data_IF_303253134940
#
_entry.id   IF_303253134940
#
_cell.length_a   1.000
_cell.length_b   1.000
_cell.length_c   1.000
_cell.angle_alpha   90.00
_cell.angle_beta   90.00
_cell.angle_gamma   90.00
#
_symmetry.space_group_name_H-M   'P 1'
#
loop_
_entity.id
_entity.type
_entity.pdbx_description
1 polymer ?
#
# COMPACT_ATOMS: atom_id res chain seq x y z
N UNK A 1 30.48 22.02 -2.56
CA UNK A 1 30.31 22.17 -1.23
C UNK A 1 28.90 23.59 -1.34
N UNK A 2 27.94 23.33 -0.52
CA UNK A 2 26.66 24.18 -0.92
C UNK A 2 26.70 25.49 -0.20
N UNK A 3 26.61 26.85 -0.29
CA UNK A 3 27.10 27.98 0.04
C UNK A 3 26.25 28.01 1.38
N UNK A 4 26.78 27.61 2.36
CA UNK A 4 26.04 27.39 3.62
C UNK A 4 25.12 29.08 4.23
N UNK A 5 26.16 30.08 3.32
CA UNK A 5 25.10 31.55 4.12
C UNK A 5 24.31 32.06 2.86
N UNK A 6 23.66 31.37 1.87
CA UNK A 6 22.68 32.17 0.85
C UNK A 6 21.75 31.18 0.72
N UNK A 7 20.37 31.76 1.10
CA UNK A 7 19.29 31.12 0.96
C UNK A 7 18.45 31.82 -0.04
N UNK A 8 17.41 31.38 -1.08
CA UNK A 8 16.55 31.43 -1.80
C UNK A 8 14.97 31.89 -0.96
N UNK A 9 15.09 33.46 -0.85
CA UNK A 9 13.60 33.45 0.13
C UNK A 9 12.29 33.19 -0.67
N UNK A 10 11.14 32.64 0.24
CA UNK A 10 9.91 32.20 -0.62
C UNK A 10 8.88 33.21 0.10
N UNK A 11 7.91 33.54 -0.93
CA UNK A 11 6.84 34.23 -0.12
C UNK A 11 5.62 33.49 0.71
N UNK A 12 6.16 33.35 1.90
CA UNK A 12 5.19 32.85 3.07
C UNK A 12 4.58 33.21 4.06
N UNK A 13 3.24 32.82 4.18
CA UNK A 13 2.47 33.41 5.67
C UNK A 13 1.73 32.29 6.23
N UNK A 14 1.80 32.65 7.79
CA UNK A 14 1.34 32.00 8.98
C UNK A 14 -0.14 31.98 9.26
N UNK A 15 -0.97 31.51 9.32
CA UNK A 15 -2.03 31.85 10.16
C UNK A 15 -2.35 31.62 11.78
N UNK A 16 -2.05 32.99 12.21
CA UNK A 16 -2.05 32.74 13.44
C UNK A 16 -2.73 31.84 14.30
N UNK A 17 -3.84 31.91 13.99
CA UNK A 17 -5.14 30.47 14.59
C UNK A 17 -4.54 29.22 14.41
N UNK A 18 -4.53 28.42 12.97
CA UNK A 18 -4.48 27.23 12.73
C UNK A 18 -3.00 26.45 12.14
N UNK A 19 -1.77 28.19 12.62
CA UNK A 19 -0.52 27.74 12.37
C UNK A 19 -0.21 27.09 11.25
N UNK A 20 -1.30 27.41 10.15
CA UNK A 20 -0.96 26.92 8.94
C UNK A 20 0.13 27.89 7.69
N UNK A 21 0.76 27.40 7.43
CA UNK A 21 1.44 28.12 6.22
C UNK A 21 0.59 27.95 4.73
N UNK A 22 0.55 29.23 3.98
CA UNK A 22 0.27 29.67 3.00
C UNK A 22 1.41 30.22 2.57
N UNK A 23 1.44 29.92 0.91
CA UNK A 23 1.98 31.25 -0.19
C UNK A 23 1.23 31.87 -1.63
N UNK A 24 2.18 32.70 -2.04
CA UNK A 24 1.28 33.06 -3.19
C UNK A 24 2.24 32.23 -4.10
N UNK A 25 2.92 31.71 -3.95
CA UNK A 25 3.73 31.16 -5.14
C UNK A 25 3.01 29.32 -4.80
N UNK A 26 2.62 29.28 -6.30
CA UNK A 26 1.74 28.23 -6.85
C UNK A 26 2.63 26.87 -7.02
N UNK A 27 4.16 27.24 -7.23
CA UNK A 27 5.10 26.18 -7.70
C UNK A 27 5.13 25.50 -6.35
N UNK A 28 4.69 25.67 -5.11
CA UNK A 28 5.25 25.37 -3.73
C UNK A 28 3.73 24.96 -3.05
N UNK A 29 3.22 24.68 -3.83
CA UNK A 29 1.55 24.58 -2.89
C UNK A 29 1.96 22.65 -2.43
N UNK A 30 2.15 21.70 -3.13
CA UNK A 30 2.38 20.68 -2.76
C UNK A 30 3.23 20.58 -1.60
N UNK A 31 4.13 21.44 -1.23
CA UNK A 31 5.01 21.40 -0.16
C UNK A 31 4.64 22.11 0.73
N UNK A 32 3.81 22.79 0.58
CA UNK A 32 3.00 23.34 1.66
C UNK A 32 1.88 22.61 2.35
N UNK A 33 1.50 22.06 1.60
CA UNK A 33 0.05 21.14 1.89
C UNK A 33 0.92 19.90 2.85
N UNK A 34 2.25 19.43 2.14
CA UNK A 34 2.42 18.47 2.99
C UNK A 34 3.46 18.66 4.43
N UNK A 35 3.83 19.99 4.46
CA UNK A 35 4.36 20.58 5.86
C UNK A 35 3.47 20.98 6.54
N UNK A 36 2.17 21.82 5.98
CA UNK A 36 0.78 21.46 7.21
C UNK A 36 0.06 20.51 7.36
N UNK A 37 -0.01 19.33 6.58
CA UNK A 37 -0.02 17.80 7.41
C UNK A 37 1.01 17.12 8.19
N UNK A 38 2.40 17.46 7.78
CA UNK A 38 3.57 17.24 9.12
C UNK A 38 3.06 17.57 10.38
N UNK A 39 3.34 19.04 10.07
CA UNK A 39 2.45 19.68 11.35
C UNK A 39 1.11 19.06 12.47
N UNK A 40 0.28 18.86 11.65
CA UNK A 40 -1.20 18.22 12.31
C UNK A 40 -0.75 17.22 12.89
N UNK A 41 0.27 16.22 12.39
CA UNK A 41 0.90 15.15 12.84
C UNK A 41 2.03 14.85 14.04
N UNK A 42 2.50 16.38 14.00
CA UNK A 42 3.71 16.71 15.25
C UNK A 42 2.76 16.77 16.60
N UNK A 43 1.64 17.94 16.53
CA UNK A 43 0.65 18.31 17.44
C UNK A 43 -0.40 16.89 17.78
N UNK A 44 0.11 15.92 16.77
CA UNK A 44 -0.92 14.68 17.87
C UNK A 44 0.03 13.79 18.23
N UNK A 45 1.51 13.93 18.92
CA UNK A 45 2.17 13.54 19.51
C UNK A 45 1.58 13.93 20.58
N UNK A 46 2.45 12.31 21.82
CA UNK A 46 2.15 12.20 23.27
C UNK A 46 3.83 12.30 23.94
N UNK A 47 4.33 12.64 22.68
CA UNK A 47 6.19 12.54 23.30
C UNK A 47 6.32 14.23 23.95
N UNK A 48 7.03 14.02 25.04
CA UNK A 48 8.32 15.21 25.18
C UNK A 48 8.71 15.87 24.23
N UNK A 49 8.09 17.15 24.51
CA UNK A 49 8.56 18.10 23.00
C UNK A 49 8.00 18.36 21.74
N UNK A 50 7.29 17.02 21.56
CA UNK A 50 6.42 17.08 20.19
C UNK A 50 7.39 16.48 19.15
N UNK A 51 8.59 15.78 19.60
CA UNK A 51 9.09 15.36 18.95
C UNK A 51 9.44 13.87 18.33
N UNK A 52 9.20 13.41 17.17
CA UNK A 52 8.92 12.25 16.90
C UNK A 52 9.72 10.98 17.86
N UNK A 53 9.53 10.09 17.94
CA UNK A 53 9.84 8.97 18.54
C UNK A 53 11.00 8.62 17.52
N UNK A 54 12.36 7.66 18.38
CA UNK A 54 13.22 6.99 17.61
C UNK A 54 12.32 6.03 16.69
N UNK A 55 12.76 5.64 15.11
CA UNK A 55 11.47 4.81 14.67
C UNK A 55 11.28 3.25 15.56
N UNK A 56 10.52 2.92 15.88
CA UNK A 56 9.80 2.20 17.28
C UNK A 56 8.57 1.60 16.05
N UNK A 57 8.71 0.22 17.02
CA UNK A 57 7.31 -0.69 16.38
C UNK A 57 6.18 0.13 16.17
N UNK A 58 5.26 -0.20 15.32
CA UNK A 58 3.65 0.44 15.00
C UNK A 58 3.06 0.93 16.10
N UNK A 59 2.08 2.15 16.12
CA UNK A 59 1.43 2.36 17.89
C UNK A 59 0.58 1.37 17.62
N UNK A 60 0.49 0.27 18.40
CA UNK A 60 -0.26 -1.00 18.81
C UNK A 60 -1.78 -0.40 18.64
N UNK A 61 -2.61 0.35 18.94
CA UNK A 61 -4.07 0.76 19.20
C UNK A 61 -4.30 1.11 17.63
N UNK A 62 -3.74 1.86 16.42
CA UNK A 62 -4.08 1.94 15.20
C UNK A 62 -3.62 0.17 14.16
N UNK A 63 -2.36 -0.17 14.71
CA UNK A 63 -2.69 -1.44 14.25
C UNK A 63 -3.38 -2.44 14.78
N UNK A 64 -4.28 -2.30 15.74
CA UNK A 64 -5.71 -3.04 16.11
C UNK A 64 -6.52 -2.47 15.40
N UNK A 65 -6.88 -1.50 15.37
CA UNK A 65 -7.99 -0.91 14.46
C UNK A 65 -8.06 -1.52 12.98
N UNK A 66 -7.00 -1.47 12.25
CA UNK A 66 -6.57 -1.99 11.31
C UNK A 66 -7.16 -2.95 10.36
N UNK A 67 -6.34 -3.98 11.70
CA UNK A 67 -6.89 -5.65 12.01
C UNK A 67 -8.03 -5.47 12.22
N UNK A 68 -8.64 -4.79 13.15
CA UNK A 68 -10.46 -5.17 13.33
C UNK A 68 -11.21 -4.59 11.59
N UNK A 69 -10.73 -3.95 10.79
CA UNK A 69 -11.26 -3.22 9.47
C UNK A 69 -10.97 -4.60 8.84
N UNK A 70 -9.44 -5.11 8.41
CA UNK A 70 -9.05 -6.21 8.02
C UNK A 70 -10.18 -7.37 8.30
N UNK A 71 -10.41 -7.62 9.41
CA UNK A 71 -11.20 -9.11 9.88
C UNK A 71 -12.52 -8.64 9.65
N UNK A 72 -13.19 -7.28 9.23
CA UNK A 72 -14.65 -7.23 9.42
C UNK A 72 -15.07 -7.25 7.36
N UNK A 73 -14.02 -6.88 6.81
CA UNK A 73 -13.73 -7.18 5.54
C UNK A 73 -13.50 -9.11 5.07
N UNK A 74 -12.62 -9.27 5.93
CA UNK A 74 -12.43 -11.02 5.76
C UNK A 74 -13.77 -11.73 5.98
N UNK A 75 -14.41 -11.29 7.16
CA UNK A 75 -16.05 -11.51 7.34
C UNK A 75 -16.90 -11.84 6.25
N UNK A 76 -16.67 -10.37 5.98
CA UNK A 76 -17.93 -10.09 4.84
C UNK A 76 -17.75 -10.64 3.26
N UNK A 77 -16.35 -11.20 3.44
CA UNK A 77 -15.86 -11.80 1.97
C UNK A 77 -16.15 -13.22 2.24
N UNK A 78 -16.13 -13.76 3.22
CA UNK A 78 -16.78 -15.10 3.84
C UNK A 78 -18.22 -15.29 3.17
N UNK A 79 -19.19 -14.53 4.01
CA UNK A 79 -20.31 -14.17 3.41
C UNK A 79 -20.98 -13.59 1.69
N UNK A 80 -19.87 -13.42 1.11
CA UNK A 80 -20.23 -13.43 -0.46
C UNK A 80 -20.26 -11.63 -0.76
N UNK A 81 -20.42 -11.61 0.34
CA UNK A 81 -20.50 -9.81 0.72
C UNK A 81 -19.18 -8.86 -0.18
N UNK A 82 -18.89 -9.28 -1.76
CA UNK A 82 -17.42 -8.34 -1.97
C UNK A 82 -17.09 -7.37 -1.91
N UNK A 83 -18.57 -6.48 -3.04
CA UNK A 83 -18.58 -5.20 -2.19
C UNK A 83 -18.79 -4.31 -0.80
N UNK A 84 -18.82 -4.46 0.11
CA UNK A 84 -19.07 -4.73 1.53
C UNK A 84 -17.52 -4.70 2.21
N UNK A 85 -16.73 -6.10 1.33
CA UNK A 85 -15.11 -6.60 1.81
C UNK A 85 -14.13 -5.34 1.42
N UNK A 86 -14.83 -5.15 0.28
CA UNK A 86 -13.47 -3.70 -0.60
C UNK A 86 -13.92 -2.53 0.27
N UNK A 87 -15.03 -2.31 0.66
CA UNK A 87 -15.53 -1.44 1.59
C UNK A 87 -14.10 -0.71 2.82
N UNK A 88 -14.35 -2.24 3.47
CA UNK A 88 -13.25 -2.21 5.10
C UNK A 88 -12.77 -2.38 4.49
N UNK A 89 -11.55 -2.96 3.18
CA UNK A 89 -10.47 -2.82 2.94
C UNK A 89 -9.75 -1.52 2.45
N UNK A 90 -10.36 -0.91 1.83
CA UNK A 90 -10.60 0.53 1.64
C UNK A 90 -10.44 1.08 3.28
N UNK A 91 -11.26 1.03 4.07
CA UNK A 91 -10.71 1.98 5.16
C UNK A 91 -9.61 1.65 5.15
N UNK A 92 -9.46 0.18 5.68
CA UNK A 92 -7.93 -0.10 6.48
C UNK A 92 -7.05 0.31 5.48
N UNK A 93 -6.77 0.35 4.46
CA UNK A 93 -5.93 1.36 3.28
C UNK A 93 -5.70 2.29 3.46
N UNK A 94 -6.75 3.34 3.86
CA UNK A 94 -6.21 4.84 4.34
C UNK A 94 -5.87 5.21 5.73
N UNK A 95 -6.30 4.00 6.28
CA UNK A 95 -6.04 3.76 7.61
C UNK A 95 -4.30 4.01 8.09
N UNK A 96 -3.91 2.73 6.93
CA UNK A 96 -2.86 2.77 7.49
C UNK A 96 -1.81 3.37 6.37
N UNK A 97 -2.02 4.03 5.32
CA UNK A 97 -1.35 4.85 4.73
C UNK A 97 -1.20 6.17 5.55
N UNK A 98 -2.16 6.20 6.57
CA UNK A 98 -2.32 7.98 7.13
C UNK A 98 -1.53 7.62 8.45
N UNK A 99 -0.67 6.88 8.39
CA UNK A 99 0.07 6.54 9.18
C UNK A 99 2.04 7.41 9.72
N UNK A 100 1.91 7.80 11.00
CA UNK A 100 3.18 9.00 10.52
C UNK A 100 4.21 8.21 10.05
N UNK A 101 5.25 9.32 9.41
CA UNK A 101 6.21 8.67 8.52
C UNK A 101 7.87 8.20 9.04
N UNK A 102 7.48 8.46 10.24
CA UNK A 102 7.96 7.71 11.39
C UNK A 102 8.22 6.69 12.24
N UNK A 103 6.78 6.30 11.97
CA UNK A 103 6.91 4.90 12.43
C UNK A 103 7.72 3.46 11.10
N UNK A 104 7.55 2.76 11.70
CA UNK A 104 8.46 1.27 11.04
C UNK A 104 8.15 0.74 9.78
N UNK A 105 8.61 1.69 8.52
CA UNK A 105 7.92 1.36 7.34
C UNK A 105 8.38 0.20 6.95
N UNK A 106 8.81 -0.56 7.51
CA UNK A 106 9.11 -2.15 6.93
C UNK A 106 7.41 -2.55 7.39
N UNK A 107 7.23 -2.20 8.60
CA UNK A 107 6.10 -3.53 9.45
C UNK A 107 4.70 -2.32 8.46
N UNK A 108 4.46 -1.25 7.94
CA UNK A 108 3.66 -0.62 7.29
C UNK A 108 3.25 -0.98 5.45
N UNK A 109 4.64 -1.24 5.26
CA UNK A 109 4.07 -2.13 4.01
C UNK A 109 4.07 -3.20 3.77
N UNK A 110 4.23 -4.38 5.19
CA UNK A 110 3.74 -5.45 5.19
C UNK A 110 2.20 -5.70 5.08
N UNK A 111 1.43 -4.70 6.20
CA UNK A 111 0.47 -4.26 6.69
C UNK A 111 0.06 -4.24 5.55
N UNK A 112 0.21 -2.97 4.52
CA UNK A 112 -0.50 -2.36 3.44
C UNK A 112 -0.68 -3.74 1.94
N UNK A 113 0.45 -3.57 1.94
CA UNK A 113 0.81 -5.31 0.86
C UNK A 113 -0.07 -6.73 1.59
N UNK A 114 -0.50 -6.53 2.65
CA UNK A 114 -1.61 -8.02 3.13
C UNK A 114 -2.58 -7.50 2.61
N UNK A 115 -3.36 -5.96 2.69
CA UNK A 115 -4.52 -5.25 2.24
C UNK A 115 -4.71 -5.38 1.09
N UNK A 116 -4.04 -4.77 0.09
CA UNK A 116 -3.99 -4.66 -1.06
C UNK A 116 -3.95 -6.51 -2.02
N UNK A 117 -3.50 -7.08 -1.17
CA UNK A 117 -3.75 -8.72 -1.85
C UNK A 117 -5.26 -8.90 -0.97
N UNK A 118 -5.87 -8.59 -0.21
CA UNK A 118 -7.03 -8.77 0.25
C UNK A 118 -8.45 -8.43 -0.62
N UNK A 119 -7.85 -7.19 -1.13
CA UNK A 119 -8.93 -6.31 -1.59
C UNK A 119 -8.96 -6.37 -2.86
N UNK A 120 -7.89 -6.67 -3.68
CA UNK A 120 -7.56 -8.07 -4.98
C UNK A 120 -8.38 -8.65 -5.22
N UNK A 121 -8.27 -9.85 -3.85
CA UNK A 121 -8.99 -10.79 -4.27
C UNK A 121 -10.81 -10.43 -4.20
N UNK A 122 -10.80 -9.98 -3.10
CA UNK A 122 -12.44 -9.39 -3.36
C UNK A 122 -12.53 -8.69 -5.12
N UNK A 123 -12.04 -7.72 -5.29
CA UNK A 123 -12.55 -7.30 -6.73
C UNK A 123 -12.45 -8.60 -7.70
N UNK A 124 -11.59 -9.15 -7.84
CA UNK A 124 -11.52 -10.65 -8.00
C UNK A 124 -12.84 -11.73 -8.40
N UNK A 125 -13.34 -11.26 -7.45
CA UNK A 125 -14.56 -12.40 -7.12
C UNK A 125 -16.07 -10.87 -7.06
N UNK A 126 -15.60 -10.20 -8.21
CA UNK A 126 -16.67 -9.22 -8.51
C UNK A 126 -16.06 -9.00 -10.10
N UNK A 127 -15.70 -10.01 -10.97
CA UNK A 127 -14.90 -9.90 -12.00
C UNK A 127 -14.28 -8.41 -12.31
N UNK A 128 -13.64 -7.68 -11.02
CA UNK A 128 -13.51 -6.22 -11.53
C UNK A 128 -11.81 -6.62 -11.62
N UNK A 129 -11.66 -7.21 -12.62
CA UNK A 129 -10.15 -7.48 -13.39
C UNK A 129 -9.18 -6.92 -13.09
N UNK A 130 -9.77 -5.34 -14.25
CA UNK A 130 -8.43 -3.94 -14.26
C UNK A 130 -8.11 -3.51 -12.81
N UNK A 131 -8.97 -3.42 -11.76
CA UNK A 131 -8.55 -2.77 -10.33
C UNK A 131 -8.41 -4.09 -9.59
N UNK A 132 -9.25 -5.27 -9.66
CA UNK A 132 -8.05 -6.29 -9.01
C UNK A 132 -6.10 -6.49 -9.39
N UNK A 133 -5.75 -6.17 -10.50
CA UNK A 133 -4.80 -6.04 -11.14
C UNK A 133 -3.48 -4.71 -10.91
N UNK A 134 -4.24 -4.32 -10.27
CA UNK A 134 -3.77 -3.14 -9.81
C UNK A 134 -3.29 -3.10 -8.38
N UNK A 135 -4.27 -3.75 -7.52
CA UNK A 135 -4.04 -4.43 -6.16
C UNK A 135 -3.41 -5.43 -6.24
N UNK A 136 -2.98 -6.02 -6.44
CA UNK A 136 -2.26 -7.37 -7.03
C UNK A 136 -1.00 -6.96 -6.93
N UNK A 137 -0.80 -5.40 -7.96
CA UNK A 137 0.70 -5.19 -8.39
C UNK A 137 0.98 -3.99 -7.09
N UNK A 138 0.15 -3.41 -6.74
CA UNK A 138 0.64 -2.49 -5.37
C UNK A 138 1.07 -3.58 -4.33
N UNK A 139 -0.01 -4.86 -4.25
CA UNK A 139 0.74 -5.89 -3.09
C UNK A 139 2.32 -5.84 -2.75
N UNK A 140 2.23 -6.88 -4.36
CA UNK A 140 4.07 -7.08 -4.69
C UNK A 140 5.05 -6.11 -4.68
N UNK A 141 4.77 -4.79 -5.33
CA UNK A 141 5.59 -3.54 -4.94
C UNK A 141 6.07 -3.39 -3.67
N UNK A 142 4.84 -3.82 -2.71
CA UNK A 142 5.63 -3.36 -1.27
C UNK A 142 6.21 -4.43 -0.72
N UNK A 143 5.29 -5.58 -1.36
CA UNK A 143 6.54 -6.93 -0.54
C UNK A 143 6.72 -7.96 -1.50
N UNK A 144 8.01 -8.06 -2.52
CA UNK A 144 8.32 -8.75 -3.68
C UNK A 144 8.49 -10.31 -3.59
N UNK A 145 9.33 -10.47 -2.41
CA UNK A 145 9.17 -12.09 -1.95
C UNK A 145 8.48 -12.58 -0.71
N UNK A 146 7.98 -13.52 -0.71
CA UNK A 146 6.75 -14.16 0.54
C UNK A 146 5.50 -13.63 0.24
N UNK A 147 5.03 -13.87 -1.08
CA UNK A 147 4.04 -12.66 -1.60
C UNK A 147 3.38 -13.83 -3.16
N UNK A 148 3.65 -14.76 -3.12
CA UNK A 148 2.62 -15.51 -3.81
C UNK A 148 1.93 -15.71 -4.49
N UNK A 149 0.92 -15.16 -4.02
CA UNK A 149 -0.87 -14.87 -4.06
C UNK A 149 -1.06 -13.54 -4.79
N UNK A 150 -0.08 -12.35 -3.94
CA UNK A 150 0.25 -10.90 -5.10
C UNK A 150 0.45 -11.68 -6.93
N UNK A 151 1.39 -12.37 -6.78
CA UNK A 151 1.80 -12.66 -8.53
C UNK A 151 0.98 -13.61 -8.81
N UNK A 152 0.11 -14.49 -8.31
CA UNK A 152 -0.61 -15.43 -8.61
C UNK A 152 -2.16 -14.26 -8.80
N UNK A 153 -2.54 -13.39 -8.50
CA UNK A 153 -3.53 -12.90 -8.40
C UNK A 153 -3.87 -11.89 -9.36
N UNK A 154 -2.39 -10.81 -9.63
CA UNK A 154 -2.41 -10.40 -10.96
C UNK A 154 -1.86 -10.79 -11.73
N UNK A 155 -1.55 -11.86 -12.53
CA UNK A 155 -1.31 -12.88 -12.97
C UNK A 155 -2.72 -13.48 -13.70
N UNK A 156 -2.94 -13.86 -12.80
CA UNK A 156 -5.27 -14.46 -13.65
C UNK A 156 -5.65 -13.36 -13.47
N UNK A 157 -5.70 -12.45 -12.97
CA UNK A 157 -6.56 -10.87 -13.82
C UNK A 157 -6.21 -10.25 -15.06
N UNK A 158 -5.08 -10.52 -15.25
CA UNK A 158 -4.44 -10.42 -16.79
C UNK A 158 -4.74 -11.34 -17.76
N UNK A 159 -4.63 -12.37 -17.58
CA UNK A 159 -5.65 -13.64 -18.24
C UNK A 159 -6.73 -13.64 -18.20
N UNK A 160 -7.61 -13.34 -17.21
CA UNK A 160 -9.04 -13.07 -17.39
C UNK A 160 -9.53 -11.45 -18.26
N UNK A 161 -8.38 -10.80 -18.54
CA UNK A 161 -8.57 -9.87 -19.39
C UNK A 161 -7.56 -9.82 -20.55
N UNK A 162 -7.60 -11.39 -21.19
CA UNK A 162 -6.99 -11.69 -22.26
C UNK A 162 -5.53 -10.87 -22.62
N UNK A 163 -4.54 -10.40 -21.59
CA UNK A 163 -3.12 -10.05 -21.64
C UNK A 163 -2.34 -11.23 -21.37
N UNK A 164 -2.34 -12.43 -22.35
CA UNK A 164 -1.71 -13.49 -21.89
C UNK A 164 -0.45 -13.45 -21.98
N UNK A 165 0.39 -12.43 -22.80
CA UNK A 165 1.89 -12.39 -22.85
C UNK A 165 2.32 -11.82 -21.94
N UNK A 166 1.85 -10.52 -21.32
CA UNK A 166 1.68 -9.96 -19.92
C UNK A 166 2.02 -10.92 -18.86
N UNK A 167 0.63 -11.62 -18.60
CA UNK A 167 0.44 -12.38 -17.83
C UNK A 167 1.50 -13.52 -17.55
N UNK A 168 2.10 -14.16 -18.28
CA UNK A 168 3.16 -15.04 -18.82
C UNK A 168 4.52 -14.44 -17.71
N UNK A 169 4.53 -13.10 -18.74
CA UNK A 169 5.78 -12.64 -18.36
C UNK A 169 6.02 -12.04 -16.83
N UNK A 170 4.70 -11.76 -16.17
CA UNK A 170 4.42 -11.61 -14.97
C UNK A 170 4.34 -12.29 -13.87
N UNK A 171 3.96 -13.71 -14.58
CA UNK A 171 4.08 -14.88 -13.66
C UNK A 171 5.50 -15.27 -13.37
N UNK A 172 5.84 -15.15 -14.83
CA UNK A 172 7.39 -15.83 -14.59
C UNK A 172 8.36 -15.08 -14.00
N UNK A 173 8.35 -13.93 -14.08
CA UNK A 173 9.15 -12.69 -12.92
C UNK A 173 8.65 -13.27 -11.39
N UNK A 174 7.17 -13.83 -11.05
CA UNK A 174 7.01 -13.91 -9.56
C UNK A 174 7.50 -15.09 -9.38
N UNK A 175 7.57 -16.11 -9.85
CA UNK A 175 8.30 -17.78 -10.17
C UNK A 175 9.87 -17.43 -9.82
N UNK A 176 10.62 -16.57 -10.63
CA UNK A 176 12.14 -16.16 -10.57
C UNK A 176 12.49 -15.69 -8.70
N UNK A 177 11.61 -14.96 -8.19
CA UNK A 177 11.78 -14.23 -7.26
C UNK A 177 11.16 -15.31 -5.90
N UNK A 178 10.33 -15.68 -6.23
CA UNK A 178 9.64 -16.25 -5.24
C UNK A 178 10.26 -18.02 -4.96
N UNK A 179 11.21 -18.38 -5.56
CA UNK A 179 12.03 -19.54 -6.04
C UNK A 179 13.25 -19.28 -4.82
N UNK A 180 13.39 -18.59 -4.71
CA UNK A 180 14.39 -17.23 -3.38
C UNK A 180 13.88 -17.21 -2.20
N UNK A 181 12.62 -17.37 -2.20
CA UNK A 181 11.69 -17.26 -1.19
C UNK A 181 11.48 -17.78 0.02
N UNK A 182 10.92 -17.47 1.51
CA UNK A 182 10.57 -18.39 2.38
C UNK A 182 9.48 -19.33 1.97
N UNK A 183 8.69 -18.58 1.34
CA UNK A 183 7.52 -19.65 0.66
C UNK A 183 7.53 -20.88 -0.75
N UNK A 184 8.39 -20.83 -0.84
CA UNK A 184 9.31 -21.92 -1.92
C UNK A 184 8.58 -23.09 -2.36
N UNK A 185 7.76 -23.70 -1.28
CA UNK A 185 6.72 -25.13 -0.84
C UNK A 185 5.64 -24.72 -1.36
N UNK A 186 4.91 -23.45 -1.80
CA UNK A 186 3.95 -23.12 -1.99
C UNK A 186 3.96 -22.73 -3.35
N UNK A 187 4.68 -22.61 -4.22
CA UNK A 187 4.35 -22.43 -5.65
C UNK A 187 3.58 -22.75 -6.58
N UNK A 188 2.96 -23.93 -6.20
CA UNK A 188 2.11 -24.99 -7.17
C UNK A 188 1.13 -24.33 -7.94
N UNK A 189 0.40 -23.28 -7.47
CA UNK A 189 -0.82 -22.90 -8.14
C UNK A 189 0.11 -21.52 -8.97
N UNK A 190 0.97 -21.16 -8.51
CA UNK A 190 1.45 -19.96 -9.38
C UNK A 190 2.30 -20.70 -10.81
N UNK A 191 2.89 -21.97 -10.44
CA UNK A 191 3.52 -23.00 -11.66
C UNK A 191 2.71 -23.50 -12.19
N UNK A 192 1.24 -23.73 -11.70
CA UNK A 192 0.08 -24.42 -13.11
C UNK A 192 -0.31 -23.33 -13.81
N UNK A 193 -0.42 -21.68 -13.23
CA UNK A 193 -0.77 -20.77 -14.13
C UNK A 193 0.16 -20.32 -15.17
N UNK A 194 1.35 -20.31 -14.58
CA UNK A 194 2.44 -20.19 -15.58
C UNK A 194 2.41 -21.36 -16.73
N UNK A 195 2.10 -22.75 -16.24
CA UNK A 195 2.12 -23.84 -17.27
C UNK A 195 0.62 -23.53 -18.09
N UNK A 196 -0.28 -22.86 -17.84
CA UNK A 196 -1.73 -23.12 -18.75
C UNK A 196 -1.48 -21.66 -19.39
N UNK A 197 -1.00 -20.26 -19.28
CA UNK A 197 -0.58 -19.55 -19.54
C UNK A 197 0.39 -19.57 -20.95
N UNK A 198 1.59 -20.59 -20.72
CA UNK A 198 2.59 -20.78 -21.89
C UNK A 198 1.76 -22.14 -22.94
N UNK A 199 0.61 -22.30 -22.38
CA UNK A 199 -0.09 -23.70 -23.65
C UNK A 199 -1.15 -22.37 -24.39
N UNK A 200 -1.42 -21.72 -24.00
CA UNK A 200 -2.26 -20.64 -24.38
C UNK A 200 -1.49 -19.49 -25.27
N UNK A 201 -0.43 -19.26 -25.29
CA UNK A 201 0.56 -18.74 -26.37
C UNK A 201 0.98 -19.37 -27.55
#
# INVERSE_FOLDING_TARGET
>A
MADTETFTQLPLSIDPSSKALSSTDKSIEAEIADINAYHKLLLGLDTPNQVPPPPAQLKPQRTVQINKMRESGNASYKKGAYAEAVRFYDMALRMAADRPPWEASGQVREELSQLYNNRAQALMAQQLWPAASVDAELSVELKKVGNVKGWWRRGQSLREMGRLQEASEWVKSGLDLEMLGPDKANLGELEALYKDLTRLL
#
